data_IF_106394728954
#
_entry.id   IF_106394728954
#
_cell.length_a   1.000
_cell.length_b   1.000
_cell.length_c   1.000
_cell.angle_alpha   90.00
_cell.angle_beta   90.00
_cell.angle_gamma   90.00
#
_symmetry.space_group_name_H-M   'P 1'
#
loop_
_entity.id
_entity.type
_entity.pdbx_description
1 polymer ?
#
# COMPACT_ATOMS: atom_id res chain seq x y z
N UNK A 1 10.58 10.85 4.76
CA UNK A 1 9.08 11.76 4.73
C UNK A 1 8.02 10.66 4.29
N UNK A 2 6.51 10.83 4.75
CA UNK A 2 5.61 10.12 4.57
C UNK A 2 4.38 10.66 3.89
N UNK A 3 4.00 9.61 3.15
CA UNK A 3 3.45 10.40 2.19
C UNK A 3 1.55 9.04 2.21
N UNK A 4 0.90 10.06 2.82
CA UNK A 4 -0.83 9.12 2.35
C UNK A 4 -1.23 8.92 1.27
N UNK A 5 -1.39 7.50 0.31
CA UNK A 5 -1.81 7.80 -0.81
C UNK A 5 -4.08 7.85 -0.73
N UNK A 6 -4.10 8.44 -1.59
CA UNK A 6 -5.76 8.27 -1.22
C UNK A 6 -6.37 6.86 -2.08
N UNK A 7 -7.24 6.31 -1.43
CA UNK A 7 -8.12 5.52 -1.49
C UNK A 7 -9.56 5.94 -0.82
N UNK A 8 -10.34 5.09 -1.90
CA UNK A 8 -12.00 5.54 -1.25
C UNK A 8 -12.23 4.21 -1.01
N UNK A 9 -13.22 4.44 -0.37
CA UNK A 9 -14.15 3.25 0.56
C UNK A 9 -15.08 2.34 -0.50
N UNK A 10 -14.43 1.67 -1.11
CA UNK A 10 -15.22 0.42 -2.00
C UNK A 10 -14.43 -0.52 -1.96
N UNK A 11 -15.25 -1.68 -2.31
CA UNK A 11 -14.58 -3.24 -1.96
C UNK A 11 -13.52 -3.66 -3.17
N UNK A 12 -13.52 -3.24 -4.73
CA UNK A 12 -12.72 -3.39 -5.31
C UNK A 12 -11.64 -1.67 -6.21
N UNK A 13 -10.92 -1.51 -6.14
CA UNK A 13 -10.13 -0.25 -7.07
C UNK A 13 -8.99 -0.15 -7.83
N UNK A 14 -8.48 0.39 -8.34
CA UNK A 14 -7.02 0.70 -9.17
C UNK A 14 -6.92 1.49 -8.60
N UNK A 15 -5.46 1.94 -8.32
CA UNK A 15 -5.10 3.55 -7.91
C UNK A 15 -3.61 3.30 -8.35
N UNK A 16 -3.02 4.77 -9.09
CA UNK A 16 -2.00 4.97 -9.63
C UNK A 16 -1.41 6.22 -8.80
N UNK A 17 -0.21 6.08 -8.64
CA UNK A 17 0.33 7.18 -7.56
C UNK A 17 2.03 7.50 -7.89
N UNK A 18 2.24 8.30 -8.25
CA UNK A 18 3.61 9.09 -8.25
C UNK A 18 4.49 9.24 -6.91
N UNK A 19 4.89 8.34 -6.54
CA UNK A 19 5.93 8.58 -5.23
C UNK A 19 7.59 9.15 -5.68
N UNK A 20 8.22 10.09 -5.03
CA UNK A 20 9.61 10.09 -4.58
C UNK A 20 10.40 9.40 -3.37
N UNK A 21 11.54 8.43 -4.05
CA UNK A 21 12.11 7.71 -2.98
C UNK A 21 13.16 8.81 -2.60
N UNK A 22 13.80 8.10 -0.85
CA UNK A 22 14.68 8.69 -0.24
C UNK A 22 15.99 9.72 -1.34
N UNK A 23 16.18 8.71 -2.41
CA UNK A 23 17.24 9.56 -3.48
C UNK A 23 16.54 10.43 -4.50
N UNK A 24 15.28 11.15 -4.08
CA UNK A 24 14.67 12.01 -5.29
C UNK A 24 14.58 11.08 -6.51
N UNK A 25 14.50 9.77 -6.76
CA UNK A 25 13.84 8.72 -8.20
C UNK A 25 12.41 8.98 -7.65
N UNK A 26 11.42 9.21 -9.06
CA UNK A 26 10.38 9.31 -9.05
C UNK A 26 10.02 7.88 -9.56
N UNK A 27 8.60 6.99 -9.12
CA UNK A 27 7.90 6.00 -9.38
C UNK A 27 6.66 6.02 -9.90
N UNK A 28 6.38 5.18 -10.93
CA UNK A 28 5.05 5.06 -10.99
C UNK A 28 4.23 4.50 -10.00
N UNK A 29 3.40 4.23 -9.06
CA UNK A 29 2.77 2.88 -8.76
C UNK A 29 1.60 2.87 -8.92
N UNK A 30 1.39 1.37 -9.73
CA UNK A 30 0.19 0.93 -9.97
C UNK A 30 -0.59 -0.32 -8.85
N UNK A 31 -1.58 -0.08 -7.93
CA UNK A 31 -2.04 -0.66 -7.27
C UNK A 31 -3.49 -1.26 -7.54
N UNK A 32 -3.96 -2.22 -7.33
CA UNK A 32 -5.01 -3.03 -7.59
C UNK A 32 -5.74 -3.40 -6.38
N UNK A 33 -6.61 -3.21 -5.84
CA UNK A 33 -6.89 -3.58 -4.32
C UNK A 33 -8.45 -4.32 -4.81
N UNK A 34 -8.36 -5.97 -4.20
CA UNK A 34 -10.01 -6.54 -4.27
C UNK A 34 -10.24 -6.94 -2.94
N UNK A 35 -11.42 -7.12 -2.66
CA UNK A 35 -12.04 -7.80 -1.05
C UNK A 35 -12.09 -9.34 -1.21
N UNK A 36 -12.03 -9.93 -0.48
CA UNK A 36 -12.55 -11.24 -0.71
C UNK A 36 -13.45 -11.63 -0.15
N UNK A 37 -14.37 -12.88 0.06
CA UNK A 37 -15.24 -13.13 0.56
C UNK A 37 -15.36 -13.03 2.08
N UNK A 38 -14.36 -13.51 2.50
CA UNK A 38 -14.04 -13.42 3.99
C UNK A 38 -13.68 -11.87 4.50
N UNK A 39 -13.86 -11.41 3.73
CA UNK A 39 -13.89 -10.06 3.95
C UNK A 39 -12.16 -8.55 4.05
N UNK A 40 -11.11 -9.64 4.26
CA UNK A 40 -9.73 -8.64 4.19
C UNK A 40 -9.57 -8.38 2.84
N UNK A 41 -8.83 -7.86 2.69
CA UNK A 41 -8.14 -6.66 1.51
C UNK A 41 -6.91 -7.91 0.88
N UNK A 42 -6.84 -7.69 -0.47
CA UNK A 42 -6.13 -8.48 -1.26
C UNK A 42 -5.41 -7.23 -1.72
N UNK A 43 -3.62 -6.84 -2.50
CA UNK A 43 -3.35 -6.30 -3.25
C UNK A 43 -2.63 -6.79 -4.51
N UNK A 44 -2.29 -6.46 -5.47
CA UNK A 44 -1.47 -6.40 -7.15
C UNK A 44 -0.78 -5.20 -6.78
N UNK A 45 0.90 -5.08 -6.83
CA UNK A 45 1.45 -4.01 -6.98
C UNK A 45 2.39 -4.11 -8.45
N UNK A 46 2.70 -2.95 -8.98
CA UNK A 46 3.46 -2.92 -10.19
C UNK A 46 4.01 -1.23 -9.66
N UNK A 47 5.15 -1.61 -10.08
CA UNK A 47 6.45 -0.40 -9.66
C UNK A 47 7.17 0.26 -10.91
N UNK A 48 6.64 0.96 -12.34
CA UNK A 48 7.41 1.30 -13.17
C UNK A 48 7.44 0.58 -14.20
N UNK A 49 5.48 -0.46 -14.19
CA UNK A 49 5.48 -0.98 -15.04
C UNK A 49 5.79 -2.95 -14.89
N UNK A 50 7.11 -2.81 -13.47
CA UNK A 50 7.05 -4.11 -12.97
C UNK A 50 6.35 -4.82 -12.24
N UNK A 51 6.11 -5.98 -12.29
CA UNK A 51 5.36 -6.33 -11.32
C UNK A 51 5.99 -6.46 -10.52
N UNK A 52 5.06 -6.39 -8.84
CA UNK A 52 6.46 -6.79 -7.78
C UNK A 52 5.77 -7.43 -6.71
N UNK A 53 4.06 -7.47 -6.80
CA UNK A 53 3.45 -8.77 -5.99
C UNK A 53 2.70 -8.75 -6.56
N UNK A 54 1.42 -10.03 -5.94
CA UNK A 54 0.57 -10.38 -6.46
C UNK A 54 -0.54 -11.29 -6.11
N UNK A 55 -1.84 -10.41 -5.30
CA UNK A 55 -2.54 -10.71 -4.12
C UNK A 55 -1.71 -11.16 -2.72
N UNK A 56 -1.23 -10.03 -2.45
CA UNK A 56 -0.94 -10.13 -1.00
C UNK A 56 -1.84 -9.71 0.27
N UNK A 57 -2.01 -10.19 1.01
CA UNK A 57 -2.98 -10.04 1.98
C UNK A 57 -2.48 -8.48 2.32
N UNK A 58 -3.35 -7.36 2.58
CA UNK A 58 -2.96 -6.49 3.41
C UNK A 58 -3.32 -6.58 5.00
N UNK A 59 -2.35 -6.09 5.69
CA UNK A 59 -2.25 -6.22 6.81
C UNK A 59 -1.99 -5.11 7.57
N UNK A 60 -2.42 -4.80 9.13
CA UNK A 60 -1.56 -3.41 9.50
C UNK A 60 -0.27 -3.31 9.89
N UNK A 61 0.68 -2.58 9.46
CA UNK A 61 1.86 -2.41 10.17
C UNK A 61 2.75 -3.18 9.10
N UNK A 62 2.49 -3.95 7.79
CA UNK A 62 3.20 -4.87 7.67
C UNK A 62 3.72 -4.45 6.45
N UNK A 63 5.08 -4.34 6.11
CA UNK A 63 5.78 -3.79 5.05
C UNK A 63 5.31 -5.08 3.40
N UNK A 64 4.75 -3.84 2.72
CA UNK A 64 4.11 -4.87 1.05
C UNK A 64 5.02 -5.21 0.20
N UNK A 65 6.56 -3.94 0.26
CA UNK A 65 7.33 -4.25 -0.44
C UNK A 65 8.50 -5.02 -0.34
N UNK A 66 8.97 -6.63 -0.46
CA UNK A 66 10.13 -7.40 -0.35
C UNK A 66 11.15 -8.02 -1.61
N UNK A 67 12.21 -7.38 -1.42
CA UNK A 67 12.77 -7.82 -2.40
C UNK A 67 13.03 -6.66 -3.62
N UNK A 68 12.17 -6.02 -3.52
CA UNK A 68 12.40 -4.98 -5.07
C UNK A 68 13.14 -3.24 -4.76
N UNK A 69 14.25 -3.33 -5.63
CA UNK A 69 14.79 -2.58 -5.61
C UNK A 69 14.55 -0.72 -5.40
N UNK A 70 13.70 -0.36 -4.25
CA UNK A 70 13.25 0.78 -4.02
C UNK A 70 13.46 1.02 -2.88
N UNK A 71 13.95 2.28 -2.42
CA UNK A 71 13.91 3.00 -1.10
C UNK A 71 12.67 3.08 -0.30
N UNK A 72 12.52 3.17 1.07
CA UNK A 72 11.19 3.03 1.53
C UNK A 72 10.25 1.72 1.45
N UNK A 73 9.10 1.83 1.94
CA UNK A 73 8.22 0.90 1.66
C UNK A 73 6.74 1.63 2.31
N UNK A 74 5.35 0.54 2.00
CA UNK A 74 4.30 0.82 2.29
C UNK A 74 3.65 0.12 3.16
N UNK A 75 2.95 0.59 3.50
CA UNK A 75 2.21 -0.82 4.72
C UNK A 75 0.95 0.43 4.88
N UNK A 76 -0.55 -0.51 5.63
CA UNK A 76 -1.42 0.39 6.14
C UNK A 76 -1.39 0.54 7.66
N UNK A 77 -2.24 1.37 8.30
CA UNK A 77 -1.92 1.69 9.33
C UNK A 77 -3.61 2.06 9.32
N UNK A 78 -4.17 1.71 10.73
CA UNK A 78 -5.39 1.57 11.35
C UNK A 78 -5.18 3.20 12.68
N UNK A 79 -5.49 4.08 12.37
CA UNK A 79 -5.55 5.10 13.35
C UNK A 79 -5.98 4.65 14.76
N UNK A 80 -6.93 3.75 14.33
CA UNK A 80 -7.73 4.08 15.93
C UNK A 80 -6.97 2.40 16.61
N UNK A 81 -7.25 1.09 16.24
CA UNK A 81 -6.91 0.27 16.82
C UNK A 81 -5.45 -0.27 16.00
N UNK A 82 -6.04 -1.88 16.01
CA UNK A 82 -4.54 -2.37 15.85
C UNK A 82 -5.18 -3.86 14.74
N UNK A 83 -6.56 -3.39 14.18
CA UNK A 83 -7.01 -4.13 12.92
C UNK A 83 -6.56 -4.30 11.53
N UNK A 84 -6.44 -4.90 11.09
CA UNK A 84 -6.08 -5.46 9.57
C UNK A 84 -7.18 -4.78 8.29
N UNK A 85 -6.82 -4.21 7.67
CA UNK A 85 -7.56 -3.00 6.59
C UNK A 85 -8.84 -3.87 6.03
N UNK A 86 -10.17 -3.20 6.00
CA UNK A 86 -11.41 -3.47 5.33
C UNK A 86 -11.72 -2.35 4.16
N UNK A 87 -12.19 -2.54 3.31
CA UNK A 87 -12.80 -1.67 2.33
C UNK A 87 -13.30 -0.99 2.65
N UNK A 88 -14.95 -0.76 3.45
CA UNK A 88 -14.91 0.06 4.34
C UNK A 88 -14.50 1.84 5.55
N UNK A 89 -13.39 1.27 5.55
CA UNK A 89 -12.10 2.20 6.29
C UNK A 89 -11.18 3.06 5.48
N UNK A 90 -11.38 2.59 4.29
CA UNK A 90 -10.03 2.87 3.40
C UNK A 90 -10.63 4.63 3.14
N UNK A 91 -9.58 5.08 3.01
CA UNK A 91 -9.21 6.63 3.38
C UNK A 91 -9.83 7.57 4.35
N UNK A 92 -9.98 6.67 5.23
CA UNK A 92 -10.22 7.89 6.65
C UNK A 92 -9.55 6.70 8.12
N UNK A 93 -10.25 5.81 8.72
CA UNK A 93 -10.07 4.63 9.46
C UNK A 93 -7.99 3.86 8.89
N UNK A 94 -8.06 3.04 8.02
CA UNK A 94 -6.68 3.00 7.41
C UNK A 94 -6.43 3.90 6.27
N UNK A 95 -5.39 3.91 6.75
CA UNK A 95 -4.15 4.95 5.67
C UNK A 95 -3.17 3.78 5.04
N UNK A 96 -3.00 4.08 3.43
CA UNK A 96 -2.31 3.33 2.56
C UNK A 96 -0.50 4.38 2.89
N UNK A 97 0.13 4.18 3.48
CA UNK A 97 1.48 5.37 3.50
C UNK A 97 2.35 4.81 3.10
N UNK A 98 2.97 5.02 2.16
CA UNK A 98 4.32 5.09 1.62
C UNK A 98 5.62 6.02 2.58
N UNK A 99 6.27 5.59 3.17
CA UNK A 99 7.48 5.89 3.80
C UNK A 99 8.82 5.58 3.33
N UNK A 100 9.36 7.22 3.14
CA UNK A 100 10.83 6.36 1.82
C UNK A 100 12.06 6.34 2.96
N UNK A 101 11.75 6.37 4.22
CA UNK A 101 12.90 6.05 5.16
C UNK A 101 13.08 4.75 5.70
N UNK A 102 11.87 4.11 5.29
CA UNK A 102 11.44 2.49 5.76
C UNK A 102 12.19 1.75 5.66
N UNK A 103 12.61 0.92 6.67
CA UNK A 103 13.93 -0.29 6.92
C UNK A 103 12.96 -1.54 7.14
N UNK A 104 13.34 -2.61 6.55
CA UNK A 104 13.10 -3.78 6.62
C UNK A 104 13.80 -4.42 8.06
N UNK A 105 15.10 -3.55 8.76
CA UNK A 105 15.77 -4.52 9.13
C UNK A 105 15.00 -4.56 10.97
#
# INVERSE_FOLDING_TARGET
MKTAINLVATPNQSVSANISDANGKTHIVDMKLRTMPDGYLIMDMTIDNTPVFAGRRCVNKMPLVLGFPITGNFYFMDQYENTDPTYDGLGGRYLLIYDDEYTLD
#
